data_IF_800760030980
#
_entry.id   IF_800760030980
#
_cell.length_a   1.000
_cell.length_b   1.000
_cell.length_c   1.000
_cell.angle_alpha   90.00
_cell.angle_beta   90.00
_cell.angle_gamma   90.00
#
_symmetry.space_group_name_H-M   'P 1'
#
loop_
_entity.id
_entity.type
_entity.pdbx_description
1 polymer ?
#
# COMPACT_ATOMS: atom_id res chain seq x y z
N UNK A 1 -0.46 10.41 2.74
CA UNK A 1 -0.57 9.29 1.86
C UNK A 1 -2.02 9.06 2.36
N UNK A 2 -2.36 9.08 3.02
CA UNK A 2 -3.73 9.11 2.89
C UNK A 2 -4.91 9.24 1.91
N UNK A 3 -5.72 8.80 1.77
CA UNK A 3 -6.37 8.55 0.45
C UNK A 3 -5.60 8.59 -0.76
N UNK A 4 -5.16 7.43 -0.94
CA UNK A 4 -4.07 7.20 -2.63
C UNK A 4 -4.44 6.12 -2.76
N UNK A 5 -4.73 5.86 -4.48
CA UNK A 5 -5.07 4.39 -4.56
C UNK A 5 -3.78 3.69 -4.68
N UNK A 6 -3.98 2.51 -3.75
CA UNK A 6 -3.18 1.44 -3.94
C UNK A 6 -3.08 0.46 -4.90
N UNK A 7 -2.48 0.38 -5.91
CA UNK A 7 -2.33 -0.83 -6.85
C UNK A 7 -1.65 -1.94 -6.72
N UNK A 8 -1.08 -3.10 -6.93
CA UNK A 8 -0.47 -4.20 -7.24
C UNK A 8 0.85 -3.51 -8.81
N UNK A 9 1.74 -3.93 -8.62
CA UNK A 9 2.71 -3.62 -9.95
C UNK A 9 1.84 -4.49 -11.09
N UNK A 10 1.29 -5.69 -11.00
CA UNK A 10 0.71 -6.03 -12.05
C UNK A 10 -0.75 -4.79 -12.64
N UNK A 11 -0.92 -4.87 -11.94
CA UNK A 11 -2.02 -3.40 -12.49
C UNK A 11 -3.42 -3.64 -11.60
N UNK A 12 -3.35 -4.73 -9.97
CA UNK A 12 -4.45 -4.69 -9.51
C UNK A 12 -4.81 -3.98 -8.39
N UNK A 13 -6.24 -3.15 -8.39
CA UNK A 13 -6.27 -2.55 -7.42
C UNK A 13 -6.23 -3.12 -5.96
N UNK A 14 -5.59 -2.60 -5.18
CA UNK A 14 -5.79 -3.23 -3.50
C UNK A 14 -6.29 -2.82 -3.16
N UNK A 15 -6.57 -1.53 -3.04
CA UNK A 15 -7.15 -0.28 -1.99
C UNK A 15 -6.96 0.88 -2.12
N UNK A 16 -7.47 1.50 -0.41
CA UNK A 16 -7.28 3.06 -0.57
C UNK A 16 -6.39 3.13 0.83
N UNK A 17 -5.30 3.78 0.84
CA UNK A 17 -4.57 4.00 2.44
C UNK A 17 -5.86 4.96 3.24
N UNK A 18 -5.86 4.21 3.85
CA UNK A 18 -6.35 4.52 5.27
C UNK A 18 -5.74 5.47 6.43
N UNK A 19 -4.66 4.80 6.71
CA UNK A 19 -3.59 5.61 7.61
C UNK A 19 -1.73 5.25 7.10
N UNK A 20 -1.14 5.96 7.87
CA UNK A 20 -0.13 6.18 7.93
C UNK A 20 0.32 6.24 9.44
N UNK A 21 1.33 5.26 9.77
CA UNK A 21 2.01 4.82 11.29
C UNK A 21 3.02 5.04 11.22
N UNK A 22 3.70 5.87 12.29
CA UNK A 22 5.02 5.84 12.03
C UNK A 22 5.62 4.98 13.61
N UNK A 23 6.22 3.74 13.51
CA UNK A 23 6.31 2.69 14.48
C UNK A 23 7.82 2.62 14.77
N UNK A 24 8.66 1.94 15.54
CA UNK A 24 10.00 1.96 15.63
C UNK A 24 10.77 1.23 14.87
N UNK A 25 9.83 0.47 14.20
CA UNK A 25 10.25 -0.50 12.98
C UNK A 25 10.10 0.16 11.64
N UNK A 26 9.62 1.28 11.29
CA UNK A 26 9.71 2.55 10.23
C UNK A 26 8.39 2.69 10.40
N UNK A 27 8.04 3.21 8.86
CA UNK A 27 6.60 3.75 8.28
C UNK A 27 6.06 2.86 7.92
N UNK A 28 4.94 2.55 8.16
CA UNK A 28 4.18 1.74 7.85
C UNK A 28 2.47 2.29 7.08
N UNK A 29 1.74 1.96 6.19
CA UNK A 29 0.62 2.33 5.79
C UNK A 29 -0.21 1.35 5.85
N UNK A 30 -1.41 2.11 6.37
CA UNK A 30 -2.33 0.82 6.28
C UNK A 30 -3.54 1.38 4.95
N UNK A 31 -3.49 0.05 4.36
CA UNK A 31 -4.33 0.26 3.04
C UNK A 31 -5.81 -0.68 3.28
N UNK A 32 -6.98 0.35 2.80
CA UNK A 32 -8.10 -0.87 3.22
C UNK A 32 -8.53 -1.24 1.62
N UNK A 33 -8.59 -2.62 1.52
CA UNK A 33 -8.72 -3.15 0.62
C UNK A 33 -10.24 -3.61 0.31
N UNK A 34 -10.45 -4.22 -0.48
CA UNK A 34 -12.40 -4.77 -1.14
C UNK A 34 -12.23 -5.95 0.22
N UNK A 35 -11.41 -6.45 -0.32
CA UNK A 35 -11.74 -7.69 0.52
C UNK A 35 -11.21 -7.94 2.63
N UNK A 36 -10.10 -7.34 2.91
CA UNK A 36 -9.37 -6.91 3.71
C UNK A 36 -8.68 -5.51 3.71
N UNK A 37 -8.43 -5.18 4.92
CA UNK A 37 -7.25 -4.19 5.12
C UNK A 37 -5.93 -4.80 5.47
N UNK A 38 -4.95 -4.04 5.60
CA UNK A 38 -3.76 -4.93 5.33
C UNK A 38 -2.78 -3.72 5.81
N UNK A 39 -1.51 -4.33 6.59
CA UNK A 39 -0.79 -3.27 7.10
C UNK A 39 0.85 -3.17 5.75
N UNK A 40 1.26 -2.49 5.14
CA UNK A 40 2.23 -2.78 4.37
C UNK A 40 3.53 -1.46 4.89
N UNK A 41 5.07 -2.03 4.74
CA UNK A 41 5.82 -1.02 5.22
C UNK A 41 6.03 -0.23 4.24
N UNK A 42 6.51 0.93 4.04
CA UNK A 42 6.53 2.10 3.59
C UNK A 42 8.34 2.01 3.23
N UNK A 43 8.59 0.95 2.72
CA UNK A 43 9.61 1.12 1.90
C UNK A 43 10.12 0.51 0.40
N UNK A 44 11.24 0.78 0.30
CA UNK A 44 11.37 1.23 -1.51
C UNK A 44 11.24 -0.71 -2.22
N UNK A 45 11.51 -1.23 -0.52
CA UNK A 45 11.49 -2.56 -1.81
C UNK A 45 10.24 -3.33 -1.88
N UNK A 46 9.11 -2.70 -1.30
CA UNK A 46 7.65 -2.81 -1.54
C UNK A 46 7.04 -1.51 -2.06
N UNK A 47 7.42 -0.78 -2.20
CA UNK A 47 6.76 0.85 -2.59
C UNK A 47 7.82 0.70 -4.17
N UNK A 48 6.91 0.20 -5.10
CA UNK A 48 7.47 0.62 -6.27
C UNK A 48 7.66 2.31 -6.99
N UNK A 49 6.36 2.79 -6.74
CA UNK A 49 6.24 3.57 -7.57
C UNK A 49 5.19 5.06 -6.59
N UNK A 50 5.09 6.10 -6.76
CA UNK A 50 4.57 7.31 -5.54
C UNK A 50 4.25 8.34 -6.75
N UNK A 51 3.13 8.31 -7.39
CA UNK A 51 2.31 8.96 -8.17
C UNK A 51 1.66 10.16 -6.79
N UNK A 52 2.09 11.20 -6.86
CA UNK A 52 1.20 12.13 -6.29
C UNK A 52 0.62 13.10 -7.12
N UNK A 53 0.27 13.00 -8.44
CA UNK A 53 -0.42 13.89 -9.30
C UNK A 53 -1.73 13.22 -9.20
N UNK A 54 -2.12 11.74 -9.13
CA UNK A 54 -2.70 11.11 -9.46
C UNK A 54 -3.01 10.69 -8.35
N UNK A 55 -2.59 10.63 -7.23
CA UNK A 55 -2.45 9.77 -5.45
C UNK A 55 -2.87 8.66 -5.72
N UNK A 56 -1.94 8.15 -6.26
CA UNK A 56 -1.59 7.05 -6.65
C UNK A 56 -0.11 6.26 -5.78
N UNK A 57 -0.86 5.20 -6.03
CA UNK A 57 0.72 4.52 -5.28
C UNK A 57 0.64 3.15 -6.03
N UNK A 58 2.03 2.30 -6.13
CA UNK A 58 2.32 1.21 -6.95
C UNK A 58 3.10 0.38 -6.29
N UNK A 59 2.85 -0.71 -5.33
CA UNK A 59 3.38 -1.78 -4.61
C UNK A 59 3.63 -3.02 -4.92
N UNK A 60 4.29 -3.81 -4.39
CA UNK A 60 4.76 -4.60 -4.66
C UNK A 60 4.42 -5.87 -3.26
N UNK A 61 3.98 -5.84 -2.81
CA UNK A 61 3.43 -6.71 -1.19
C UNK A 61 4.05 -8.14 -1.60
N UNK A 62 4.29 -8.96 -0.58
CA UNK A 62 4.82 -10.07 -0.52
C UNK A 62 3.65 -10.96 -0.42
N UNK A 63 4.31 -12.33 -1.54
CA UNK A 63 3.11 -13.49 -1.70
C UNK A 63 2.39 -13.95 -0.53
N UNK A 64 0.84 -13.92 -0.63
CA UNK A 64 0.31 -14.24 1.00
C UNK A 64 -0.23 -12.88 1.58
N UNK A 65 0.30 -11.74 1.26
CA UNK A 65 0.07 -10.38 2.29
C UNK A 65 -1.39 -10.55 1.70
N UNK A 66 -1.87 -10.88 0.21
CA UNK A 66 -2.89 -10.11 0.09
C UNK A 66 -4.01 -11.55 -0.30
N UNK A 67 -3.27 -12.46 -0.63
CA UNK A 67 -3.93 -13.85 -1.02
C UNK A 67 -5.00 -14.29 0.16
N UNK A 68 -6.13 -14.42 0.15
CA UNK A 68 -7.09 -15.33 0.27
C UNK A 68 -8.61 -14.23 -0.17
#
# INVERSE_FOLDING_TARGET
>A
LEGFAVRHEDGTALGLVSGVFELPSGIMIEVQGPRREFLLPYKKEFVVEVDRAERRLTVAPPAGLIDE
#
